data_IF_952290078308
#
_entry.id   IF_952290078308
#
_cell.length_a   1.000
_cell.length_b   1.000
_cell.length_c   1.000
_cell.angle_alpha   90.00
_cell.angle_beta   90.00
_cell.angle_gamma   90.00
#
_symmetry.space_group_name_H-M   'P 1'
#
loop_
_entity.id
_entity.type
_entity.pdbx_description
1 polymer ?
#
# COMPACT_ATOMS: atom_id res chain seq x y z
N UNK A 1 30.64 23.70 58.48
CA UNK A 1 31.23 23.77 56.88
C UNK A 1 31.13 24.84 56.76
N UNK A 2 32.68 25.19 55.88
CA UNK A 2 32.67 26.28 55.54
C UNK A 2 32.46 27.09 54.05
N UNK A 3 32.43 28.40 54.00
CA UNK A 3 31.43 28.93 52.49
C UNK A 3 31.88 28.20 51.36
N UNK A 4 33.07 27.84 51.32
CA UNK A 4 34.24 27.13 49.87
C UNK A 4 33.14 25.36 50.11
N UNK A 5 32.83 24.93 51.01
CA UNK A 5 31.97 23.67 51.22
C UNK A 5 30.43 23.68 50.51
N UNK A 6 29.82 24.50 51.04
CA UNK A 6 28.47 25.55 50.98
C UNK A 6 28.27 25.48 48.65
N UNK A 7 29.52 26.44 49.08
CA UNK A 7 29.35 26.53 47.60
C UNK A 7 29.70 25.45 46.43
N UNK A 8 30.40 24.59 46.97
CA UNK A 8 30.28 23.09 45.87
C UNK A 8 29.87 22.42 46.06
N UNK A 9 29.28 22.17 47.47
CA UNK A 9 27.76 21.09 47.20
C UNK A 9 27.00 21.83 46.44
N UNK A 10 26.36 23.27 46.85
CA UNK A 10 25.54 23.72 45.87
C UNK A 10 25.66 23.69 44.03
N UNK A 11 27.09 23.79 43.92
CA UNK A 11 27.51 23.48 42.37
C UNK A 11 27.51 21.98 41.71
N UNK A 12 27.21 20.70 42.82
CA UNK A 12 27.46 19.50 42.51
C UNK A 12 25.65 19.16 42.82
N UNK A 13 24.54 20.05 43.27
CA UNK A 13 23.09 19.62 43.64
C UNK A 13 23.11 20.28 42.25
N UNK A 14 23.11 21.60 41.57
CA UNK A 14 22.80 21.89 40.31
C UNK A 14 23.36 21.21 39.10
N UNK A 15 24.53 20.81 38.92
CA UNK A 15 25.14 19.79 38.22
C UNK A 15 23.94 18.81 37.91
N UNK A 16 23.76 17.93 39.17
CA UNK A 16 22.93 16.66 39.33
C UNK A 16 21.37 17.38 38.99
N UNK A 17 20.60 18.46 39.13
CA UNK A 17 19.54 18.34 38.48
C UNK A 17 19.60 18.41 37.27
N UNK A 18 20.59 19.13 36.30
CA UNK A 18 20.92 19.93 35.13
C UNK A 18 20.82 17.88 34.25
N UNK A 19 21.76 17.42 34.79
CA UNK A 19 22.01 16.02 34.49
C UNK A 19 20.69 15.32 34.49
N UNK A 20 19.82 15.16 35.04
CA UNK A 20 18.24 14.97 36.02
C UNK A 20 17.59 15.64 34.51
N UNK A 21 17.12 16.29 34.48
CA UNK A 21 16.34 17.19 33.57
C UNK A 21 16.77 16.88 32.16
N UNK A 22 18.02 16.76 31.59
CA UNK A 22 18.83 16.39 30.42
C UNK A 22 18.74 15.31 29.80
N UNK A 23 18.49 13.95 31.01
CA UNK A 23 18.10 12.60 31.04
C UNK A 23 16.51 12.26 30.52
N UNK A 24 16.08 12.97 31.05
CA UNK A 24 14.94 13.14 31.11
C UNK A 24 14.01 14.12 29.61
N UNK A 25 14.72 14.46 29.27
CA UNK A 25 14.33 14.94 27.60
C UNK A 25 14.42 14.13 26.74
N UNK A 26 14.77 12.34 27.00
CA UNK A 26 14.36 11.13 25.94
C UNK A 26 12.68 10.70 25.96
N UNK A 27 11.99 11.36 26.25
CA UNK A 27 10.98 11.52 25.27
C UNK A 27 10.32 10.96 24.37
N UNK A 28 10.99 9.26 24.38
CA UNK A 28 9.92 9.08 23.27
C UNK A 28 8.20 8.93 23.71
N UNK A 29 7.46 9.39 22.85
CA UNK A 29 6.11 9.83 23.22
C UNK A 29 5.59 8.29 23.40
N UNK A 30 5.93 7.73 24.32
CA UNK A 30 4.68 6.67 24.35
C UNK A 30 3.00 6.71 23.56
N UNK A 31 2.82 6.72 22.73
CA UNK A 31 1.57 6.60 22.42
C UNK A 31 1.42 5.40 21.92
N UNK A 32 -0.36 6.03 22.95
CA UNK A 32 -0.74 4.01 22.93
C UNK A 32 -0.77 4.02 21.81
N UNK A 33 -1.40 2.29 21.39
CA UNK A 33 -1.69 1.95 20.19
C UNK A 33 -3.14 1.84 19.94
N UNK A 34 -3.59 1.71 18.57
CA UNK A 34 -5.18 2.02 18.31
C UNK A 34 -5.10 0.32 18.52
N UNK A 35 -6.93 0.18 18.89
CA UNK A 35 -7.49 -0.73 18.93
C UNK A 35 -7.05 -1.54 17.95
N UNK A 36 -6.88 -2.86 18.62
CA UNK A 36 -6.66 -4.10 17.79
C UNK A 36 -7.97 -4.58 17.16
N UNK A 37 -8.36 -4.19 15.87
CA UNK A 37 -9.35 -4.72 14.96
C UNK A 37 -8.75 -6.44 14.21
N UNK A 38 -9.80 -7.24 14.58
CA UNK A 38 -9.74 -8.64 13.78
C UNK A 38 -9.37 -8.69 12.27
N UNK A 39 -8.11 -9.38 12.21
CA UNK A 39 -7.53 -9.07 10.13
C UNK A 39 -8.62 -9.82 9.29
N UNK A 40 -8.75 -8.59 8.33
CA UNK A 40 -9.52 -9.11 7.18
C UNK A 40 -9.07 -10.65 6.68
N UNK A 41 -9.69 -11.25 5.69
CA UNK A 41 -9.15 -12.09 5.22
C UNK A 41 -8.54 -12.09 3.87
N UNK A 42 -7.28 -12.26 3.46
CA UNK A 42 -7.01 -12.52 2.19
C UNK A 42 -7.54 -12.39 1.44
N UNK A 43 -8.07 -11.99 0.77
CA UNK A 43 -8.70 -12.11 -0.65
C UNK A 43 -8.90 -11.08 -1.76
N UNK A 44 -9.52 -11.04 -3.15
CA UNK A 44 -8.42 -10.03 -4.35
C UNK A 44 -9.80 -8.90 -4.44
N UNK A 45 -10.41 -8.79 -3.40
CA UNK A 45 -11.76 -7.37 -3.00
C UNK A 45 -11.83 -7.67 -1.59
N UNK A 46 -11.55 -6.09 -1.13
CA UNK A 46 -11.73 -6.23 0.43
C UNK A 46 -12.28 -4.43 0.75
N UNK A 47 -13.11 -4.64 1.71
CA UNK A 47 -13.43 -3.00 2.22
C UNK A 47 -12.40 -2.96 3.13
N UNK A 48 -12.02 -1.43 2.90
CA UNK A 48 -10.80 -1.10 3.95
C UNK A 48 -11.31 0.31 4.36
N UNK A 49 -10.86 0.69 5.82
CA UNK A 49 -10.93 1.96 5.89
C UNK A 49 -9.16 2.82 5.24
N UNK A 50 -9.97 4.04 4.42
CA UNK A 50 -8.86 4.37 4.46
C UNK A 50 -8.42 5.74 4.91
N UNK A 51 -7.31 6.50 5.13
CA UNK A 51 -7.37 7.89 5.30
C UNK A 51 -6.10 8.74 4.80
N UNK A 52 -5.94 9.76 4.60
CA UNK A 52 -4.81 10.40 4.15
C UNK A 52 -3.52 10.64 4.51
N UNK A 53 -2.30 11.19 4.07
CA UNK A 53 -1.34 11.75 4.84
C UNK A 53 -0.30 12.06 3.67
N UNK A 54 0.61 13.33 4.39
CA UNK A 54 1.54 13.90 3.34
C UNK A 54 2.74 13.91 4.05
N UNK A 55 3.92 14.19 3.52
CA UNK A 55 5.05 14.34 4.15
C UNK A 55 5.39 15.76 4.81
N UNK A 56 4.69 16.83 4.02
CA UNK A 56 4.27 18.09 5.34
C UNK A 56 3.84 17.95 6.74
N UNK A 57 3.30 17.01 7.19
CA UNK A 57 2.65 16.65 8.34
C UNK A 57 3.49 16.89 9.22
N UNK A 58 3.53 16.95 10.75
CA UNK A 58 4.36 16.93 11.71
C UNK A 58 5.01 15.79 12.16
N UNK A 59 3.74 14.59 12.17
CA UNK A 59 4.52 13.63 12.58
C UNK A 59 5.43 12.93 11.17
N UNK A 60 5.67 13.40 9.78
CA UNK A 60 6.33 12.78 8.90
C UNK A 60 7.62 13.59 8.85
N UNK A 61 7.81 15.50 9.16
CA UNK A 61 8.79 15.74 9.43
C UNK A 61 10.38 15.77 9.60
N UNK A 62 10.42 14.39 9.87
CA UNK A 62 11.45 13.54 10.73
C UNK A 62 11.99 12.94 9.11
N UNK A 63 11.27 12.58 8.46
CA UNK A 63 11.40 11.16 7.63
C UNK A 63 11.39 12.17 6.13
N UNK A 64 10.43 12.97 5.75
CA UNK A 64 10.64 13.53 4.99
C UNK A 64 9.95 13.06 3.40
N UNK A 65 10.23 13.17 2.39
CA UNK A 65 9.73 12.50 1.27
C UNK A 65 10.27 11.13 1.09
N UNK A 66 10.48 10.61 2.01
CA UNK A 66 10.78 8.91 2.11
C UNK A 66 10.03 7.88 2.75
N UNK A 67 10.05 7.07 2.34
CA UNK A 67 9.35 5.43 2.49
C UNK A 67 9.94 5.25 3.54
N UNK A 68 9.56 3.61 4.48
CA UNK A 68 9.94 2.62 5.09
C UNK A 68 11.12 1.84 4.42
N UNK A 69 10.74 1.70 2.84
CA UNK A 69 11.68 0.92 2.61
C UNK A 69 13.01 1.93 1.95
N UNK A 70 13.52 2.80 2.22
CA UNK A 70 14.10 3.94 1.72
C UNK A 70 13.79 4.91 0.27
N UNK A 71 12.55 4.89 -0.20
CA UNK A 71 12.80 5.32 -1.71
C UNK A 71 11.65 6.74 -1.32
N UNK A 72 11.58 7.21 -2.60
CA UNK A 72 10.79 8.27 -2.33
C UNK A 72 9.51 8.27 -2.57
N UNK A 73 8.36 8.91 -1.63
CA UNK A 73 6.80 8.74 -1.30
C UNK A 73 6.62 9.20 -3.14
N UNK A 74 5.48 8.95 -3.23
CA UNK A 74 5.16 9.01 -4.59
C UNK A 74 3.10 9.54 -4.99
N UNK A 75 2.76 10.61 -5.31
CA UNK A 75 1.53 10.25 -5.38
C UNK A 75 1.00 9.80 -5.96
N UNK A 76 -0.30 9.11 -6.35
CA UNK A 76 -1.02 8.07 -7.19
C UNK A 76 -1.26 9.39 -8.60
N UNK A 77 -1.13 8.55 -10.12
CA UNK A 77 -1.76 9.24 -11.14
C UNK A 77 -2.86 9.96 -10.72
N UNK A 78 -3.44 10.58 -11.89
CA UNK A 78 -5.14 11.05 -11.81
C UNK A 78 -6.16 10.19 -11.71
N UNK A 79 -7.20 10.39 -10.87
CA UNK A 79 -8.25 9.30 -10.99
C UNK A 79 -8.86 8.88 -12.28
N UNK A 80 -9.03 8.02 -12.48
CA UNK A 80 -9.70 7.07 -13.85
C UNK A 80 -11.09 6.95 -13.74
N UNK A 81 -12.01 7.47 -14.06
CA UNK A 81 -13.43 7.70 -14.20
C UNK A 81 -14.16 6.99 -15.10
N UNK A 82 -13.47 6.09 -15.73
CA UNK A 82 -14.22 5.41 -17.10
C UNK A 82 -14.04 4.16 -17.57
N UNK A 83 -15.17 3.62 -18.00
CA UNK A 83 -15.05 2.20 -18.74
C UNK A 83 -14.73 2.50 -19.84
N UNK A 84 -13.50 2.48 -20.13
CA UNK A 84 -12.71 2.45 -21.40
C UNK A 84 -11.50 0.97 -20.85
N UNK A 85 -11.97 0.28 -21.46
CA UNK A 85 -11.40 -1.54 -21.53
C UNK A 85 -10.10 -1.38 -21.11
N UNK A 86 -10.26 -2.30 -19.29
CA UNK A 86 -9.24 -2.45 -18.94
C UNK A 86 -8.76 -3.73 -19.23
N UNK A 87 -7.65 -4.34 -20.17
CA UNK A 87 -6.87 -5.49 -20.46
C UNK A 87 -6.00 -5.52 -18.86
N UNK A 88 -6.38 -6.51 -18.10
CA UNK A 88 -5.66 -6.87 -16.68
C UNK A 88 -4.28 -6.17 -16.78
N UNK A 89 -4.19 -5.09 -16.03
CA UNK A 89 -3.06 -4.39 -16.14
C UNK A 89 -1.85 -4.69 -14.91
N UNK A 90 -1.05 -5.21 -16.09
CA UNK A 90 -0.17 -5.95 -15.72
C UNK A 90 1.04 -5.01 -14.71
N UNK A 91 1.46 -5.14 -13.25
CA UNK A 91 2.80 -4.01 -12.71
C UNK A 91 3.67 -4.39 -13.47
N UNK A 92 4.54 -3.39 -13.83
CA UNK A 92 5.90 -3.53 -14.05
C UNK A 92 6.89 -3.64 -13.22
N UNK A 93 7.05 -5.33 -12.68
CA UNK A 93 7.96 -5.74 -12.11
C UNK A 93 8.11 -7.58 -12.54
N UNK A 94 8.45 -7.76 -13.82
CA UNK A 94 8.68 -8.71 -14.34
C UNK A 94 9.83 -9.00 -14.80
N UNK A 95 10.85 -9.81 -13.47
CA UNK A 95 11.98 -10.72 -13.75
C UNK A 95 11.76 -11.49 -15.26
N UNK A 96 12.80 -11.57 -15.93
CA UNK A 96 12.78 -12.32 -17.36
C UNK A 96 13.25 -13.69 -16.77
N UNK A 97 11.86 -14.50 -16.48
CA UNK A 97 12.23 -16.24 -16.67
C UNK A 97 12.07 -16.51 -17.97
N UNK A 98 13.27 -16.95 -18.68
CA UNK A 98 13.78 -17.05 -19.83
C UNK A 98 12.49 -18.27 -20.50
N UNK A 99 12.14 -18.33 -21.68
CA UNK A 99 11.35 -19.59 -22.28
C UNK A 99 11.99 -20.29 -22.57
N UNK A 100 12.36 -21.70 -22.60
CA UNK A 100 13.03 -22.51 -23.52
C UNK A 100 11.86 -23.15 -24.63
N UNK A 101 12.32 -22.31 -25.74
CA UNK A 101 11.84 -23.17 -27.16
C UNK A 101 11.88 -24.46 -27.38
N UNK A 102 10.83 -24.98 -27.43
CA UNK A 102 11.48 -26.62 -28.33
C UNK A 102 10.27 -26.90 -28.88
N UNK A 103 10.40 -27.35 -30.39
CA UNK A 103 9.41 -27.54 -31.63
C UNK A 103 9.37 -28.54 -31.79
N UNK A 104 7.94 -28.80 -32.84
CA UNK A 104 7.25 -30.16 -33.52
C UNK A 104 6.85 -30.73 -32.77
N UNK A 105 5.21 -30.92 -32.95
CA UNK A 105 4.38 -32.00 -33.18
C UNK A 105 2.88 -31.50 -33.56
N UNK A 106 3.06 -32.11 -34.72
CA UNK A 106 2.17 -32.32 -35.61
C UNK A 106 0.43 -33.17 -34.65
N UNK A 107 -0.16 -32.03 -34.55
CA UNK A 107 -1.72 -33.48 -34.41
C UNK A 107 -2.78 -32.91 -35.28
N UNK A 108 -3.11 -33.39 -35.99
CA UNK A 108 -4.39 -33.70 -36.60
C UNK A 108 -5.47 -34.14 -35.96
N UNK A 109 -6.25 -33.40 -35.70
CA UNK A 109 -7.71 -33.17 -35.00
C UNK A 109 -8.86 -32.94 -36.01
N UNK A 110 -9.38 -33.95 -36.92
CA UNK A 110 -10.37 -34.50 -37.28
C UNK A 110 -12.18 -33.58 -37.00
N UNK A 111 -11.96 -33.05 -38.46
CA UNK A 111 -13.66 -33.20 -38.72
C UNK A 111 -14.37 -33.47 -38.44
N UNK A 112 -15.51 -32.72 -37.56
CA UNK A 112 -16.93 -33.61 -37.30
C UNK A 112 -17.39 -32.80 -37.78
N UNK A 113 -18.63 -32.87 -38.84
CA UNK A 113 -19.36 -32.22 -39.16
C UNK A 113 -20.71 -32.45 -38.38
N UNK A 114 -21.91 -31.59 -37.39
CA UNK A 114 -22.86 -31.21 -37.92
C UNK A 114 -23.69 -30.48 -38.28
N UNK A 115 -24.43 -29.98 -39.14
CA UNK A 115 -25.30 -28.55 -39.33
C UNK A 115 -26.58 -29.35 -38.88
N UNK A 116 -27.52 -28.82 -38.08
CA UNK A 116 -28.99 -28.46 -38.62
C UNK A 116 -29.66 -27.35 -39.01
N UNK A 117 -30.04 -27.52 -40.50
CA UNK A 117 -31.03 -26.42 -40.83
C UNK A 117 -31.83 -25.65 -40.11
N UNK A 118 -31.52 -23.97 -40.27
CA UNK A 118 -32.74 -23.85 -39.50
C UNK A 118 -33.36 -21.98 -40.67
N UNK A 119 -33.96 -21.90 -41.11
CA UNK A 119 -34.88 -21.65 -42.35
C UNK A 119 -34.67 -20.01 -42.42
N UNK A 120 -34.91 -19.59 -43.87
CA UNK A 120 -34.62 -17.99 -43.96
C UNK A 120 -35.95 -16.93 -43.84
N UNK A 121 -35.31 -16.16 -43.10
CA UNK A 121 -35.78 -15.24 -42.31
C UNK A 121 -35.89 -14.43 -42.61
N UNK A 122 -36.25 -13.84 -44.23
CA UNK A 122 -36.71 -12.55 -44.61
C UNK A 122 -36.38 -11.49 -43.70
N UNK A 123 -35.56 -10.52 -43.65
CA UNK A 123 -35.44 -9.00 -42.83
C UNK A 123 -34.87 -8.24 -43.66
N UNK A 124 -35.68 -6.99 -44.36
CA UNK A 124 -35.73 -6.11 -45.40
C UNK A 124 -33.88 -5.09 -44.61
N UNK A 125 -33.01 -5.34 -45.82
CA UNK A 125 -31.43 -4.62 -45.82
C UNK A 125 -31.69 -2.76 -46.13
N UNK A 126 -31.83 -2.75 -44.72
CA UNK A 126 -31.86 -1.11 -45.42
C UNK A 126 -30.13 -0.68 -45.08
N UNK A 127 -29.57 -0.81 -46.23
CA UNK A 127 -28.36 0.01 -45.97
C UNK A 127 -28.07 1.35 -45.84
N UNK A 128 -27.59 1.66 -44.76
CA UNK A 128 -27.09 2.72 -44.38
C UNK A 128 -25.20 2.66 -44.41
N UNK A 129 -24.75 3.26 -45.37
CA UNK A 129 -23.31 3.16 -45.65
C UNK A 129 -22.89 4.24 -44.00
N UNK A 130 -22.37 3.51 -43.29
CA UNK A 130 -21.68 3.77 -42.04
C UNK A 130 -20.46 4.36 -42.78
N UNK A 131 -19.88 5.48 -43.40
CA UNK A 131 -18.54 5.70 -43.41
C UNK A 131 -17.74 5.87 -42.24
N UNK A 132 -16.74 4.12 -42.52
CA UNK A 132 -15.69 4.20 -41.42
C UNK A 132 -14.39 4.68 -41.56
N UNK A 133 -14.07 5.95 -41.38
CA UNK A 133 -13.14 6.60 -41.15
C UNK A 133 -12.41 5.79 -40.72
N UNK A 134 -11.60 5.45 -40.89
CA UNK A 134 -10.09 4.82 -40.74
C UNK A 134 -9.08 5.91 -39.82
N UNK A 135 -9.60 5.95 -38.68
CA UNK A 135 -8.67 6.46 -37.39
C UNK A 135 -7.44 5.33 -37.38
N UNK A 136 -6.50 5.53 -37.55
CA UNK A 136 -5.34 4.83 -36.79
C UNK A 136 -6.00 5.27 -35.55
N UNK A 137 -6.11 3.55 -35.40
CA UNK A 137 -6.16 3.28 -33.28
C UNK A 137 -5.19 3.18 -32.93
N UNK A 138 -4.40 4.42 -32.82
CA UNK A 138 -2.86 4.17 -32.00
C UNK A 138 -3.01 3.51 -30.45
N UNK A 139 -2.62 2.05 -30.76
CA UNK A 139 -2.65 1.49 -29.65
C UNK A 139 -1.40 2.29 -28.83
N UNK A 140 -2.36 2.90 -28.00
CA UNK A 140 -1.09 3.65 -26.97
C UNK A 140 -1.05 2.38 -26.45
N UNK A 141 0.26 1.75 -25.63
CA UNK A 141 0.33 1.01 -24.94
C UNK A 141 -0.11 1.70 -23.51
N UNK A 142 -0.70 1.20 -22.62
CA UNK A 142 -1.45 2.08 -21.63
C UNK A 142 0.06 2.41 -20.82
N UNK A 143 -0.28 3.62 -20.53
CA UNK A 143 0.96 4.42 -19.74
C UNK A 143 0.34 4.22 -18.49
N UNK A 144 1.42 3.26 -18.21
CA UNK A 144 1.73 2.59 -16.93
C UNK A 144 1.79 3.28 -16.06
N UNK A 145 0.28 4.17 -15.18
CA UNK A 145 0.77 4.78 -13.97
C UNK A 145 1.69 4.62 -13.37
N UNK A 146 2.15 4.96 -12.14
CA UNK A 146 3.17 4.68 -11.65
C UNK A 146 2.47 4.88 -10.51
N UNK A 147 2.05 3.69 -9.16
CA UNK A 147 1.52 3.47 -7.92
C UNK A 147 1.43 4.55 -7.10
N UNK A 148 0.36 5.19 -6.44
CA UNK A 148 0.98 6.22 -5.44
C UNK A 148 1.53 5.27 -3.92
N UNK A 149 2.45 6.23 -3.38
CA UNK A 149 2.47 5.06 -1.69
C UNK A 149 1.25 5.35 -1.21
N UNK A 150 1.55 3.80 -0.26
CA UNK A 150 0.63 3.87 0.68
C UNK A 150 1.14 3.41 2.06
N UNK A 151 0.78 3.73 3.18
CA UNK A 151 0.95 2.86 4.75
C UNK A 151 0.21 2.14 4.96
N UNK A 152 0.35 0.87 5.73
CA UNK A 152 -0.54 -0.02 6.29
C UNK A 152 -0.10 -0.87 7.37
N UNK A 153 -0.35 -1.51 8.06
CA UNK A 153 0.05 -2.50 8.72
C UNK A 153 0.82 -3.64 8.21
N UNK A 154 2.15 -3.63 7.78
CA UNK A 154 2.43 -4.59 7.08
C UNK A 154 2.28 -6.66 7.33
N UNK A 155 1.96 -6.40 8.60
CA UNK A 155 1.30 -7.96 8.85
C UNK A 155 0.02 -8.10 8.14
N UNK A 156 -0.63 -7.29 7.87
CA UNK A 156 -2.17 -7.59 7.26
C UNK A 156 -1.95 -7.34 5.62
N UNK A 157 -0.68 -6.40 5.28
CA UNK A 157 -0.81 -5.91 3.42
C UNK A 157 0.82 -5.82 3.46
N UNK A 158 1.60 -6.93 3.85
CA UNK A 158 2.89 -7.11 3.16
C UNK A 158 3.53 -5.73 2.49
N UNK A 159 4.68 -5.51 2.81
CA UNK A 159 5.40 -4.66 1.97
C UNK A 159 5.70 -5.29 0.26
N UNK A 160 5.10 -4.29 -0.53
CA UNK A 160 5.40 -4.32 -1.89
C UNK A 160 3.60 -4.87 -2.21
N UNK A 161 2.97 -4.70 -1.65
CA UNK A 161 1.42 -5.18 -1.86
C UNK A 161 1.00 -4.08 -2.80
N UNK A 162 0.59 -4.38 -4.10
CA UNK A 162 -0.49 -3.41 -5.10
C UNK A 162 -1.47 -3.97 -5.36
N UNK A 163 -2.69 -2.33 -4.85
CA UNK A 163 -4.22 -2.79 -5.07
C UNK A 163 -4.46 -1.38 -5.82
N UNK A 164 -5.83 -1.40 -6.42
CA UNK A 164 -6.62 -0.44 -6.84
C UNK A 164 -8.19 -0.16 -6.28
N UNK A 165 -8.33 1.25 -6.06
CA UNK A 165 -9.04 1.67 -5.21
C UNK A 165 -10.15 2.02 -6.41
N UNK A 166 -11.51 0.88 -5.87
CA UNK A 166 -12.39 0.93 -7.09
C UNK A 166 -13.30 2.41 -7.51
N UNK A 167 -13.00 3.17 -6.67
CA UNK A 167 -14.02 4.44 -6.45
C UNK A 167 -13.06 5.44 -7.69
N UNK A 168 -11.68 5.91 -7.52
CA UNK A 168 -11.29 6.01 -8.59
C UNK A 168 -10.32 5.75 -10.03
N UNK A 169 -10.11 4.60 -9.72
CA UNK A 169 -9.30 3.24 -10.11
C UNK A 169 -7.96 3.79 -10.25
N UNK A 170 -7.54 4.39 -9.38
CA UNK A 170 -5.85 4.74 -9.19
C UNK A 170 -5.37 3.47 -8.24
N UNK A 171 -3.62 3.19 -8.94
CA UNK A 171 -3.29 2.36 -8.43
C UNK A 171 -2.00 2.47 -7.17
N UNK A 172 -1.99 1.93 -6.10
CA UNK A 172 -1.14 2.37 -4.64
C UNK A 172 -0.31 0.89 -4.81
N UNK A 173 0.53 1.20 -3.94
CA UNK A 173 2.05 0.42 -3.56
C UNK A 173 1.86 0.56 -2.36
N UNK A 174 1.88 -0.67 -1.01
CA UNK A 174 2.30 -0.21 0.08
C UNK A 174 4.06 -0.50 0.09
N UNK A 175 4.28 0.46 0.80
CA UNK A 175 5.60 0.75 0.70
C UNK A 175 6.41 1.63 2.03
N UNK A 176 5.04 1.89 2.89
CA UNK A 176 4.98 2.82 3.98
C UNK A 176 4.27 1.88 5.82
N UNK A 177 4.44 2.10 6.71
CA UNK A 177 3.58 1.61 7.87
C UNK A 177 4.44 3.07 8.64
N UNK A 178 2.85 2.77 10.11
CA UNK A 178 2.90 3.96 10.70
C UNK A 178 2.22 3.14 12.03
N UNK A 179 2.56 3.49 13.15
CA UNK A 179 2.18 3.57 14.97
C UNK A 179 0.45 3.69 14.20
N UNK A 180 -0.28 4.38 14.03
CA UNK A 180 -1.37 4.61 13.94
C UNK A 180 -2.46 3.20 13.05
N UNK A 181 -1.66 2.82 12.25
CA UNK A 181 -2.34 1.62 11.67
C UNK A 181 -1.78 0.29 12.00
N UNK A 182 -0.82 0.07 12.86
CA UNK A 182 -0.82 -1.17 13.23
C UNK A 182 -1.75 -2.09 14.08
N UNK A 183 -2.60 -2.81 13.87
CA UNK A 183 -3.26 -3.61 14.66
C UNK A 183 -4.88 -3.28 13.95
N UNK A 184 -5.21 -2.15 12.79
CA UNK A 184 -6.05 -1.40 12.10
C UNK A 184 -6.32 -2.50 10.77
N UNK A 185 -7.32 -2.18 10.25
CA UNK A 185 -7.74 -2.96 8.76
C UNK A 185 -7.97 -1.18 8.35
N UNK A 186 -7.03 -0.32 8.59
CA UNK A 186 -6.28 0.87 7.58
C UNK A 186 -5.38 1.13 6.31
N UNK A 187 -5.48 1.56 5.50
CA UNK A 187 -4.60 2.13 4.56
C UNK A 187 -4.95 3.53 4.57
N UNK A 188 -3.51 4.10 5.21
CA UNK A 188 -3.25 5.60 4.62
C UNK A 188 -2.51 5.73 3.34
N UNK A 189 -3.23 6.39 2.68
CA UNK A 189 -2.91 7.31 1.32
C UNK A 189 -2.17 8.14 1.17
N UNK A 190 -0.60 8.23 0.77
CA UNK A 190 0.18 9.14 0.42
C UNK A 190 -0.04 10.33 -0.84
N UNK A 191 -0.32 11.58 -0.27
CA UNK A 191 -0.80 12.82 -1.00
C UNK A 191 0.10 13.77 -0.70
N UNK A 192 0.58 14.38 -2.54
CA UNK A 192 1.36 15.35 -2.69
C UNK A 192 1.16 16.45 -1.71
N UNK A 193 0.53 16.67 -1.27
CA UNK A 193 0.04 18.30 0.09
C UNK A 193 -1.22 17.82 0.48
N UNK A 194 -1.37 18.65 1.57
CA UNK A 194 -2.56 19.31 2.37
C UNK A 194 -3.30 19.23 1.94
N UNK A 195 -3.94 20.18 0.95
CA UNK A 195 -4.97 20.28 0.07
C UNK A 195 -5.80 18.84 0.03
N UNK A 196 -5.15 17.97 -0.51
CA UNK A 196 -4.97 16.82 -1.29
C UNK A 196 -5.71 15.94 0.01
N UNK A 197 -5.16 15.98 0.27
CA UNK A 197 -4.96 15.10 2.29
C UNK A 197 -6.40 14.98 2.47
N UNK A 198 -6.60 16.82 2.77
CA UNK A 198 -7.86 17.22 3.25
C UNK A 198 -9.29 16.78 2.63
N UNK A 199 -9.03 16.95 1.17
CA UNK A 199 -10.15 16.50 0.35
C UNK A 199 -10.17 14.81 0.54
N UNK A 200 -9.45 14.10 0.44
CA UNK A 200 -9.34 12.86 0.60
C UNK A 200 -10.20 12.65 1.74
N UNK A 201 -9.73 12.73 2.79
CA UNK A 201 -10.65 12.84 3.91
C UNK A 201 -10.30 11.29 4.55
N UNK A 202 -11.03 10.54 6.15
CA UNK A 202 -11.52 9.11 6.12
C UNK A 202 -12.51 8.71 5.82
N UNK A 203 -12.51 7.28 5.16
CA UNK A 203 -13.65 6.93 4.55
C UNK A 203 -13.27 5.49 4.25
N UNK A 204 -14.36 4.91 4.15
CA UNK A 204 -14.80 3.54 3.60
C UNK A 204 -14.46 3.23 2.02
N UNK A 205 -13.64 2.23 1.88
CA UNK A 205 -13.40 2.00 0.15
C UNK A 205 -13.00 0.48 -0.10
N UNK A 206 -13.94 0.08 -1.51
CA UNK A 206 -13.92 -0.97 -1.76
C UNK A 206 -12.18 -1.31 -2.48
N UNK A 207 -10.89 -1.74 -2.28
CA UNK A 207 -10.07 -2.20 -2.95
C UNK A 207 -10.17 -3.46 -3.42
N UNK A 208 -9.40 -3.35 -4.68
CA UNK A 208 -8.84 -4.10 -5.40
C UNK A 208 -7.89 -5.13 -5.04
N UNK A 209 -7.13 -5.78 -4.90
CA UNK A 209 -5.52 -6.66 -4.51
C UNK A 209 -5.19 -6.95 -6.30
N UNK A 210 -4.28 -6.18 -6.83
CA UNK A 210 -3.75 -6.42 -8.05
C UNK A 210 -2.35 -7.35 -7.45
N UNK A 211 -1.96 -7.24 -6.53
CA UNK A 211 -0.65 -8.43 -6.33
C UNK A 211 -0.29 -8.11 -4.93
N UNK A 212 -0.34 -9.14 -3.91
CA UNK A 212 0.32 -9.23 -2.66
C UNK A 212 1.93 -8.96 -2.76
N UNK A 213 2.14 -8.23 -1.33
CA UNK A 213 3.62 -8.38 -0.87
C UNK A 213 3.83 -9.54 -0.15
N UNK A 214 5.34 -9.38 0.14
CA UNK A 214 5.90 -10.55 0.82
C UNK A 214 5.75 -10.47 2.10
N UNK A 215 5.46 -11.36 3.32
CA UNK A 215 4.90 -11.75 4.11
C UNK A 215 6.40 -11.63 5.32
N UNK A 216 7.31 -12.80 4.58
CA UNK A 216 7.93 -12.82 4.93
C UNK A 216 9.68 -11.86 4.72
N UNK A 217 9.69 -11.37 3.51
CA UNK A 217 10.18 -10.20 3.07
C UNK A 217 9.64 -9.24 4.62
N UNK A 218 8.34 -8.64 4.69
CA UNK A 218 8.07 -7.47 5.73
C UNK A 218 8.42 -8.09 7.37
N UNK A 219 8.55 -9.11 7.34
CA UNK A 219 9.40 -9.93 8.45
C UNK A 219 10.50 -9.63 8.76
N UNK A 220 11.38 -9.88 8.01
CA UNK A 220 12.30 -9.54 7.87
C UNK A 220 13.18 -8.47 8.58
N UNK A 221 12.36 -7.52 7.51
CA UNK A 221 12.39 -5.70 7.30
C UNK A 221 12.25 -5.09 9.36
N UNK A 222 11.42 -6.01 9.29
CA UNK A 222 10.58 -5.35 11.14
C UNK A 222 11.24 -5.94 12.12
N UNK A 223 12.11 -6.82 11.93
CA UNK A 223 12.51 -7.78 12.68
C UNK A 223 13.53 -7.13 13.79
N UNK A 224 14.56 -6.37 13.23
CA UNK A 224 15.69 -5.41 13.68
C UNK A 224 15.29 -4.11 14.02
N UNK A 225 13.79 -3.85 14.45
CA UNK A 225 12.85 -2.61 14.89
C UNK A 225 11.56 -2.75 16.26
N UNK A 226 11.82 -3.97 16.62
CA UNK A 226 11.12 -4.22 17.73
C UNK A 226 10.71 -3.57 19.03
N UNK A 227 11.87 -2.93 18.79
CA UNK A 227 12.07 -1.76 19.82
C UNK A 227 10.77 -1.10 19.96
N UNK A 228 9.67 -0.49 19.22
CA UNK A 228 8.65 0.31 18.85
C UNK A 228 7.74 -0.78 19.21
N UNK A 229 6.63 -0.25 20.04
CA UNK A 229 5.50 -1.23 20.15
C UNK A 229 4.05 -1.77 18.94
N UNK A 230 4.14 -0.34 17.98
CA UNK A 230 3.82 -0.94 16.98
C UNK A 230 4.73 -1.74 15.73
N UNK A 231 5.64 -1.70 15.33
CA UNK A 231 6.69 -2.89 14.80
C UNK A 231 6.17 -4.10 15.43
N UNK A 232 6.86 -4.07 17.04
CA UNK A 232 6.22 -5.12 17.36
C UNK A 232 5.04 -5.90 17.56
N UNK A 233 4.39 -5.17 17.50
CA UNK A 233 2.62 -5.88 17.18
C UNK A 233 2.59 -6.60 16.18
N UNK A 234 2.99 -6.07 15.08
CA UNK A 234 2.94 -6.14 13.39
C UNK A 234 3.61 -7.73 13.05
N UNK A 235 5.14 -7.88 13.91
CA UNK A 235 5.98 -8.83 13.85
C UNK A 235 5.15 -10.21 14.14
N UNK A 236 4.27 -9.78 16.01
CA UNK A 236 3.51 -10.92 16.23
C UNK A 236 2.38 -11.60 15.45
N UNK A 237 1.92 -10.77 14.61
CA UNK A 237 0.95 -11.08 13.42
C UNK A 237 1.43 -11.95 12.57
N UNK A 238 2.77 -11.28 12.61
CA UNK A 238 3.68 -12.19 11.12
C UNK A 238 4.23 -13.46 11.58
N UNK A 239 4.63 -13.68 12.71
CA UNK A 239 4.59 -14.83 13.49
C UNK A 239 3.41 -15.81 13.59
N UNK A 240 2.28 -15.26 13.40
CA UNK A 240 0.93 -15.87 14.14
C UNK A 240 1.10 -16.44 15.19
N UNK A 241 1.35 -15.41 16.07
CA UNK A 241 1.31 -14.87 17.46
C UNK A 241 0.18 -13.88 17.58
N UNK A 242 -1.07 -14.02 17.16
CA UNK A 242 -2.34 -13.16 17.39
C UNK A 242 -3.06 -12.66 18.45
N UNK A 243 -2.98 -13.49 19.91
CA UNK A 243 -3.04 -13.61 21.36
C UNK A 243 -2.09 -12.23 22.20
N UNK A 244 -0.89 -11.95 21.28
CA UNK A 244 0.01 -11.08 21.78
C UNK A 244 0.30 -9.89 21.09
N UNK A 245 -0.12 -10.29 19.86
CA UNK A 245 -0.70 -8.79 19.23
C UNK A 245 -1.64 -7.73 19.42
N UNK A 246 -2.69 -8.75 19.79
CA UNK A 246 -4.13 -8.41 20.27
C UNK A 246 -3.95 -7.34 22.00
N UNK A 247 -2.78 -8.16 22.58
CA UNK A 247 -2.65 -7.92 24.00
C UNK A 247 -1.86 -6.96 23.88
N UNK A 248 -0.62 -6.47 23.12
CA UNK A 248 -0.28 -5.02 23.32
C UNK A 248 -1.01 -4.00 23.08
N UNK A 249 -0.58 -3.06 23.68
CA UNK A 249 -1.12 -1.85 24.16
C UNK A 249 -0.41 -0.75 24.29
#
# INVERSE_FOLDING_TARGET
MTYAERRNLALAVLAAFIAIVLLSACGTTERALPPYERPLAKTDFQNVKTTAYTHTESDHREYSNHNALGGELHAAGPPIHRAEAVPRAIPAYEVPRAIPVDETAETEVRRASYSPQLQPFSKKRTTRTARTSKGRSASSRPEQSVPGSAAADWSRWPAGTVFRLLSTGQTYRVEDYGWALSGRNTIDLYMPNQRQMNSWGAREETIQILQWGDPQESLQFLQSHQNYKHIKRMVFELEGRHKEAAALR
#
